data_IF_779470596649
#
_entry.id   IF_779470596649
#
_cell.length_a   1.000
_cell.length_b   1.000
_cell.length_c   1.000
_cell.angle_alpha   90.00
_cell.angle_beta   90.00
_cell.angle_gamma   90.00
#
_symmetry.space_group_name_H-M   'P 1'
#
loop_
_entity.id
_entity.type
_entity.pdbx_description
1 polymer ?
#
# COMPACT_ATOMS: atom_id res chain seq x y z
N UNK A 1 -9.72 -4.51 17.35
CA UNK A 1 -8.43 -4.36 16.27
C UNK A 1 -8.13 -3.18 16.49
N UNK A 2 -6.91 -2.44 16.93
CA UNK A 2 -6.45 -1.57 17.15
C UNK A 2 -5.00 -0.95 16.75
N UNK A 3 -4.75 0.18 16.82
CA UNK A 3 -2.88 0.24 16.32
C UNK A 3 -2.08 -0.60 17.06
N UNK A 4 -2.43 -1.02 18.58
CA UNK A 4 -1.40 -2.18 18.60
C UNK A 4 -1.05 -3.13 17.94
N UNK A 5 -2.02 -3.66 16.84
CA UNK A 5 -1.97 -4.55 16.59
C UNK A 5 -1.26 -4.57 15.38
N UNK A 6 -1.08 -3.34 14.25
CA UNK A 6 -0.03 -3.48 13.21
C UNK A 6 1.20 -3.14 13.87
N UNK A 7 1.29 -2.72 15.23
CA UNK A 7 2.85 -2.07 16.12
C UNK A 7 3.31 -3.40 16.27
N UNK A 8 2.49 -4.28 16.54
CA UNK A 8 3.14 -6.05 16.95
C UNK A 8 3.73 -6.78 16.16
N UNK A 9 2.49 -6.74 14.43
CA UNK A 9 3.12 -7.23 13.62
C UNK A 9 4.31 -6.74 13.12
N UNK A 10 4.61 -5.09 13.06
CA UNK A 10 5.80 -4.75 12.53
C UNK A 10 7.40 -5.02 13.85
N UNK A 11 7.26 -5.43 14.48
CA UNK A 11 7.83 -5.68 15.81
C UNK A 11 8.31 -7.35 15.56
N UNK A 12 7.44 -7.81 15.31
CA UNK A 12 7.94 -9.68 14.62
C UNK A 12 8.23 -9.22 13.26
N UNK A 13 8.12 -8.73 12.44
CA UNK A 13 8.48 -8.49 11.27
C UNK A 13 10.22 -7.90 11.14
N UNK A 14 10.49 -7.15 11.76
CA UNK A 14 12.06 -6.43 12.46
C UNK A 14 12.58 -7.65 12.65
N UNK A 15 11.90 -8.73 14.13
CA UNK A 15 12.54 -9.33 14.20
C UNK A 15 12.83 -10.40 13.54
N UNK A 16 12.31 -11.41 12.69
CA UNK A 16 12.17 -11.89 11.65
C UNK A 16 13.15 -11.86 10.57
N UNK A 17 13.29 -10.65 10.26
CA UNK A 17 14.18 -10.13 9.45
C UNK A 17 15.55 -9.65 8.73
N UNK A 18 15.76 -8.70 10.31
CA UNK A 18 16.28 -8.02 10.60
C UNK A 18 17.22 -7.95 11.82
N UNK A 19 16.51 -9.00 13.20
CA UNK A 19 17.05 -9.63 14.08
C UNK A 19 16.76 -8.37 15.43
N UNK A 20 16.27 -7.54 15.05
CA UNK A 20 15.88 -6.44 16.12
C UNK A 20 14.27 -7.08 16.97
N UNK A 21 14.50 -7.28 18.47
CA UNK A 21 14.10 -8.20 18.94
C UNK A 21 12.98 -6.85 20.22
N UNK A 22 12.99 -5.28 19.50
CA UNK A 22 12.36 -4.42 19.88
C UNK A 22 12.10 -3.37 18.97
N UNK A 23 10.95 -2.82 19.04
CA UNK A 23 10.45 -1.99 18.23
C UNK A 23 11.39 -0.28 18.61
N UNK A 24 12.17 -0.12 17.30
CA UNK A 24 12.95 1.37 17.47
C UNK A 24 12.13 2.42 17.72
N UNK A 25 12.63 3.45 18.20
CA UNK A 25 12.04 4.57 18.07
C UNK A 25 11.20 5.26 17.03
N UNK A 26 10.08 5.55 16.61
CA UNK A 26 9.38 6.20 15.91
C UNK A 26 9.41 7.61 15.79
N UNK A 27 10.06 8.13 14.95
CA UNK A 27 9.13 9.70 14.70
C UNK A 27 8.76 9.92 14.03
N UNK A 28 7.85 11.16 12.87
CA UNK A 28 7.01 11.19 11.71
C UNK A 28 7.62 12.24 11.78
N UNK A 29 8.01 12.37 10.27
CA UNK A 29 7.62 13.65 9.08
C UNK A 29 6.84 15.09 9.13
N UNK A 30 7.24 15.72 8.78
CA UNK A 30 6.15 16.84 7.96
C UNK A 30 4.97 16.42 8.00
N UNK A 31 4.87 15.26 6.80
CA UNK A 31 3.93 15.25 5.94
C UNK A 31 3.04 13.97 7.10
N UNK A 32 3.84 13.02 8.66
CA UNK A 32 3.45 12.61 9.25
C UNK A 32 3.74 10.78 9.39
N UNK A 33 4.31 10.89 7.84
CA UNK A 33 5.06 9.71 7.68
C UNK A 33 5.93 8.94 9.15
N UNK A 34 5.60 7.79 9.74
CA UNK A 34 6.21 7.17 10.73
C UNK A 34 7.54 6.83 9.70
N UNK A 35 8.75 6.72 10.94
CA UNK A 35 10.10 6.32 10.38
C UNK A 35 11.14 5.90 11.64
N UNK A 36 11.93 5.23 11.45
CA UNK A 36 13.41 5.49 12.04
C UNK A 36 14.46 6.57 12.44
N UNK A 37 15.00 7.20 13.25
CA UNK A 37 15.48 8.22 12.83
C UNK A 37 16.93 7.35 13.14
N UNK A 38 16.98 6.67 14.23
CA UNK A 38 18.22 5.40 14.36
C UNK A 38 18.51 4.58 13.66
N UNK A 39 17.70 4.24 12.79
CA UNK A 39 17.83 3.43 11.52
C UNK A 39 17.59 4.03 9.83
N UNK A 40 18.16 4.89 10.07
CA UNK A 40 17.66 5.63 8.29
C UNK A 40 17.33 5.13 6.71
N UNK A 41 18.05 3.53 6.84
CA UNK A 41 18.09 2.73 5.77
C UNK A 41 17.24 1.53 6.23
N UNK A 42 16.41 1.62 6.83
CA UNK A 42 14.70 0.70 7.23
C UNK A 42 13.94 1.34 6.90
N UNK A 43 13.16 1.15 6.32
CA UNK A 43 11.93 1.96 6.06
C UNK A 43 10.73 0.65 6.16
N UNK A 44 9.84 1.66 6.66
CA UNK A 44 8.13 0.38 6.97
C UNK A 44 6.95 1.54 6.29
N UNK A 45 6.19 0.39 6.71
CA UNK A 45 4.50 1.21 5.91
C UNK A 45 3.43 0.17 6.59
N UNK A 46 2.74 0.74 7.36
CA UNK A 46 1.52 0.37 7.94
C UNK A 46 0.07 0.60 6.88
N UNK A 47 -0.40 -0.42 7.62
CA UNK A 47 -2.13 0.14 6.49
C UNK A 47 -3.32 -0.99 7.25
N UNK A 48 -4.67 -0.39 7.60
CA UNK A 48 -5.67 -0.99 7.82
C UNK A 48 -7.10 -0.56 7.41
N UNK A 49 -7.53 -1.85 7.13
CA UNK A 49 -9.11 -2.00 6.68
C UNK A 49 -9.99 -2.80 7.14
N UNK A 50 -11.32 -2.19 8.04
CA UNK A 50 -11.75 -3.41 7.77
C UNK A 50 -11.58 -4.80 9.04
N UNK A 51 -10.52 -4.61 9.94
CA UNK A 51 -10.21 -5.57 10.77
C UNK A 51 -8.68 -6.53 10.28
N UNK A 52 -8.29 -5.98 8.84
CA UNK A 52 -7.63 -6.41 8.09
C UNK A 52 -6.11 -5.35 8.59
N UNK A 53 -4.96 -5.93 8.59
CA UNK A 53 -3.93 -5.24 8.33
C UNK A 53 -2.35 -5.71 7.83
N UNK A 54 -2.06 -4.57 7.26
CA UNK A 54 -0.76 -5.02 6.42
C UNK A 54 0.60 -4.33 6.84
N UNK A 55 1.56 -4.49 6.92
CA UNK A 55 2.91 -3.93 7.21
C UNK A 55 3.72 -4.53 6.01
N UNK A 56 4.79 -3.33 5.59
CA UNK A 56 5.79 -4.10 4.76
C UNK A 56 6.93 -3.61 5.57
N UNK A 57 8.36 -3.70 5.48
CA UNK A 57 9.24 -3.83 5.88
C UNK A 57 10.49 -3.73 4.38
N UNK A 58 11.55 -2.86 4.45
CA UNK A 58 12.79 -3.03 3.68
C UNK A 58 13.70 -2.29 3.68
N UNK A 59 14.83 -2.29 2.79
CA UNK A 59 15.65 -1.11 3.03
C UNK A 59 15.82 -0.28 1.38
N UNK A 60 14.67 0.14 1.00
CA UNK A 60 14.62 1.53 0.29
C UNK A 60 12.63 1.92 0.49
N UNK A 61 12.30 2.88 0.06
CA UNK A 61 11.76 3.56 0.18
C UNK A 61 10.20 2.68 -0.02
N UNK A 62 8.86 2.51 0.60
CA UNK A 62 8.18 1.85 0.65
C UNK A 62 6.94 1.84 0.75
N UNK A 63 5.52 1.64 0.37
CA UNK A 63 4.19 2.21 0.83
C UNK A 63 3.49 1.26 0.06
N UNK A 64 2.91 0.60 1.86
CA UNK A 64 1.66 -0.34 1.10
C UNK A 64 0.32 0.12 1.83
N UNK A 65 -0.69 -0.47 1.11
CA UNK A 65 -2.16 -0.18 1.26
C UNK A 65 -3.09 -1.65 1.23
N UNK A 66 -3.85 -1.65 1.95
CA UNK A 66 -4.56 -3.37 2.32
C UNK A 66 -6.38 -1.98 2.42
N UNK A 67 -7.30 -2.80 1.31
CA UNK A 67 -8.74 -2.37 1.67
C UNK A 67 -10.04 -3.58 1.94
N UNK A 68 -10.42 -3.83 2.64
CA UNK A 68 -11.47 -4.18 2.46
C UNK A 68 -12.82 -4.04 1.34
N UNK A 69 -13.29 -4.46 0.72
CA UNK A 69 -14.48 -4.69 -0.71
C UNK A 69 -15.73 -4.49 -0.01
N UNK A 70 -15.91 -3.53 -0.10
CA UNK A 70 -17.49 -2.91 0.09
C UNK A 70 -18.41 -1.66 -0.56
N UNK A 71 -19.46 -1.82 -1.16
CA UNK A 71 -19.97 -0.86 -1.62
C UNK A 71 -20.17 0.47 -1.32
N UNK A 72 -19.39 1.61 -2.28
CA UNK A 72 -19.23 3.32 -2.07
C UNK A 72 -20.28 3.88 -2.50
N UNK A 73 -20.02 4.98 -2.33
CA UNK A 73 -20.88 5.74 -3.30
C UNK A 73 -20.97 5.98 -4.97
N UNK A 74 -22.33 6.12 -5.44
CA UNK A 74 -21.91 6.75 -6.65
C UNK A 74 -21.13 7.65 -7.56
N UNK A 75 -20.24 7.85 -8.36
CA UNK A 75 -19.22 8.74 -8.73
C UNK A 75 -17.97 8.41 -7.90
N UNK A 76 -17.72 8.09 -6.98
CA UNK A 76 -16.07 7.62 -6.13
C UNK A 76 -15.10 7.29 -7.20
N UNK A 77 -15.81 6.75 -8.57
CA UNK A 77 -14.92 5.85 -8.86
C UNK A 77 -14.11 7.37 -10.12
N UNK A 78 -14.99 7.96 -10.25
CA UNK A 78 -14.93 9.40 -11.38
C UNK A 78 -13.91 10.15 -10.05
N UNK A 79 -14.09 10.59 -8.90
CA UNK A 79 -13.26 11.25 -7.78
C UNK A 79 -11.73 10.72 -7.99
N UNK A 80 -11.71 9.15 -7.67
CA UNK A 80 -10.85 8.93 -7.69
C UNK A 80 -9.59 8.73 -9.58
N UNK A 81 -10.46 8.14 -10.34
CA UNK A 81 -9.62 7.53 -11.36
C UNK A 81 -9.21 8.55 -12.65
N UNK A 82 -8.64 8.75 -12.90
CA UNK A 82 -8.43 8.85 -14.00
C UNK A 82 -9.16 8.92 -15.24
N UNK A 83 -8.96 9.63 -16.57
CA UNK A 83 -9.42 9.34 -17.72
C UNK A 83 -9.35 7.61 -18.29
N UNK A 84 -8.22 8.00 -17.97
CA UNK A 84 -7.83 6.38 -18.80
C UNK A 84 -8.21 5.29 -18.06
N UNK A 85 -7.41 5.17 -16.29
CA UNK A 85 -7.83 4.62 -15.59
C UNK A 85 -9.45 4.16 -15.45
N UNK A 86 -10.16 5.18 -15.83
CA UNK A 86 -11.93 5.34 -15.69
C UNK A 86 -12.20 4.22 -17.05
N UNK A 87 -11.55 4.52 -18.19
CA UNK A 87 -11.96 3.52 -19.07
C UNK A 87 -11.36 2.05 -18.77
N UNK A 88 -10.57 1.77 -18.24
CA UNK A 88 -9.78 0.73 -17.86
C UNK A 88 -11.17 -0.40 -17.20
N UNK A 89 -11.35 0.99 -16.15
CA UNK A 89 -12.34 0.27 -14.94
C UNK A 89 -13.76 -0.41 -15.45
N UNK A 90 -13.93 0.73 -16.42
CA UNK A 90 -15.38 0.59 -17.01
C UNK A 90 -15.28 -1.12 -18.17
N UNK A 91 -13.91 -0.68 -18.72
CA UNK A 91 -14.21 -2.12 -19.55
C UNK A 91 -14.10 -3.33 -19.13
N UNK A 92 -13.51 -3.10 -17.78
CA UNK A 92 -13.91 -4.18 -16.89
C UNK A 92 -15.28 -4.57 -16.21
N UNK A 93 -16.13 -3.91 -16.41
CA UNK A 93 -17.26 -4.47 -15.27
C UNK A 93 -17.89 -3.45 -14.68
N UNK A 94 -16.56 -2.53 -14.41
CA UNK A 94 -16.82 -1.50 -13.35
C UNK A 94 -17.34 -1.64 -11.80
N UNK A 95 -16.63 -3.22 -11.86
CA UNK A 95 -16.52 -3.66 -10.43
C UNK A 95 -16.11 -2.78 -9.33
N UNK A 96 -16.22 -3.20 -7.76
CA UNK A 96 -15.69 -2.58 -6.58
C UNK A 96 -14.06 -3.49 -7.01
N UNK A 97 -13.90 -4.49 -6.90
CA UNK A 97 -12.57 -5.23 -7.34
C UNK A 97 -11.41 -4.15 -7.96
N UNK A 98 -12.20 -4.01 -9.31
CA UNK A 98 -10.87 -3.26 -10.82
C UNK A 98 -11.38 -1.75 -9.69
N UNK A 99 -11.92 -1.23 -8.94
CA UNK A 99 -11.59 0.50 -8.65
C UNK A 99 -10.51 0.00 -7.35
N UNK A 100 -11.08 -0.82 -6.07
CA UNK A 100 -10.10 -0.97 -4.95
C UNK A 100 -8.60 -1.22 -5.63
N UNK A 101 -8.86 -2.12 -6.58
CA UNK A 101 -7.33 -2.41 -6.99
C UNK A 101 -6.17 -1.08 -7.12
N UNK A 102 -7.16 -0.38 -8.29
CA UNK A 102 -6.21 1.07 -8.97
C UNK A 102 -5.96 1.94 -7.16
N UNK A 103 -7.22 2.22 -6.47
CA UNK A 103 -7.08 2.71 -5.38
C UNK A 103 -5.80 2.13 -4.06
N UNK A 104 -5.80 1.45 -4.34
CA UNK A 104 -4.70 0.37 -3.09
C UNK A 104 -3.29 0.78 -3.80
N UNK A 105 -3.18 0.94 -5.26
CA UNK A 105 -1.87 1.31 -5.82
C UNK A 105 -1.14 2.52 -5.72
N UNK A 106 -2.72 3.85 -5.82
CA UNK A 106 -2.16 5.21 -5.79
C UNK A 106 -1.83 5.19 -4.50
N UNK A 107 -3.06 5.22 -3.08
CA UNK A 107 -2.81 4.92 -1.98
C UNK A 107 -0.65 4.22 -1.30
N UNK A 108 -0.67 3.14 -1.96
CA UNK A 108 0.68 2.83 -1.98
C UNK A 108 2.08 3.57 -2.53
N UNK A 109 1.43 3.79 -3.48
CA UNK A 109 1.83 4.94 -4.13
C UNK A 109 3.10 6.84 -3.43
N UNK A 110 1.63 6.69 -2.95
CA UNK A 110 1.45 8.19 -2.15
C UNK A 110 2.38 8.03 -0.82
N UNK A 111 1.91 6.59 0.27
CA UNK A 111 3.21 6.48 0.93
C UNK A 111 4.30 6.01 0.92
N UNK A 112 4.76 5.17 0.01
CA UNK A 112 5.91 4.93 -0.46
C UNK A 112 7.18 6.78 -0.81
N UNK A 113 6.08 7.45 -1.23
CA UNK A 113 6.45 8.44 -1.50
C UNK A 113 6.76 9.99 -0.42
N UNK A 114 5.64 9.36 0.66
CA UNK A 114 5.76 10.06 1.94
C UNK A 114 5.30 10.90 1.74
N UNK A 115 4.70 11.88 0.40
CA UNK A 115 3.67 13.28 0.34
C UNK A 115 2.64 13.06 0.86
N UNK A 116 2.16 12.13 1.41
CA UNK A 116 0.29 12.17 1.70
C UNK A 116 -0.59 12.51 0.76
N UNK A 117 -1.94 13.00 1.37
CA UNK A 117 -3.12 13.07 0.61
C UNK A 117 -2.89 14.37 -0.14
N UNK A 118 -1.74 15.27 -0.58
CA UNK A 118 -1.61 16.40 -1.00
C UNK A 118 -1.97 16.62 -2.44
N UNK A 119 -2.55 15.83 -3.16
CA UNK A 119 -3.06 15.64 -4.98
C UNK A 119 -4.22 14.94 -4.90
N UNK A 120 -4.95 15.42 -5.86
CA UNK A 120 -6.33 14.63 -5.84
C UNK A 120 -5.93 13.20 -6.20
N UNK A 121 -6.69 11.99 -6.19
CA UNK A 121 -6.13 10.79 -6.05
C UNK A 121 -6.25 10.53 -7.80
N UNK A 122 -7.05 11.03 -8.36
CA UNK A 122 -7.20 10.90 -10.31
C UNK A 122 -5.63 11.66 -10.46
N UNK A 123 -4.66 12.50 -9.87
CA UNK A 123 -3.68 12.58 -10.69
C UNK A 123 -2.43 12.28 -10.04
N UNK A 124 -2.72 10.89 -9.07
CA UNK A 124 -1.50 9.93 -9.27
C UNK A 124 -1.47 8.84 -9.97
N UNK A 125 -0.70 8.83 -11.16
CA UNK A 125 -0.71 7.80 -12.07
C UNK A 125 -0.04 6.58 -11.24
N UNK A 126 -0.88 5.35 -11.74
CA UNK A 126 -0.60 3.64 -11.43
C UNK A 126 -0.19 3.10 -12.77
N UNK A 127 0.41 2.17 -12.44
CA UNK A 127 0.15 1.11 -13.81
C UNK A 127 -1.07 0.10 -13.64
N UNK A 128 -1.87 -0.14 -14.42
CA UNK A 128 -3.06 -0.63 -14.58
C UNK A 128 -2.51 -2.43 -14.04
N UNK A 129 -2.58 -2.39 -13.12
CA UNK A 129 -2.51 -3.85 -12.48
C UNK A 129 -3.90 -4.73 -12.14
N UNK A 130 -3.84 -5.83 -12.38
CA UNK A 130 -4.54 -6.82 -11.28
C UNK A 130 -4.14 -7.49 -10.69
N UNK A 131 -4.82 -7.81 -9.71
CA UNK A 131 -3.93 -9.17 -8.21
C UNK A 131 -3.49 -9.93 -9.40
N UNK A 132 -1.90 -9.90 -7.95
CA UNK A 132 -0.69 -10.59 -8.75
C UNK A 132 -0.42 -10.78 -9.62
N UNK A 133 -0.25 -9.42 -10.54
CA UNK A 133 0.48 -8.82 -11.67
C UNK A 133 1.39 -7.48 -10.51
N UNK A 134 2.46 -7.80 -11.13
CA UNK A 134 3.24 -6.88 -11.06
C UNK A 134 3.89 -5.89 -11.80
N UNK A 135 3.94 -4.39 -11.90
CA UNK A 135 4.67 -3.11 -12.69
C UNK A 135 5.64 -2.41 -12.47
N UNK A 136 5.78 -1.70 -12.85
CA UNK A 136 6.92 -0.62 -12.96
C UNK A 136 6.13 0.87 -13.39
N UNK A 137 6.20 1.69 -13.25
CA UNK A 137 6.13 3.54 -13.83
C UNK A 137 6.98 4.45 -12.73
N UNK A 138 7.80 5.62 -13.82
CA UNK A 138 8.01 6.44 -13.11
C UNK A 138 8.97 6.42 -11.87
N UNK A 139 9.94 5.00 -12.32
CA UNK A 139 10.95 4.60 -11.55
C UNK A 139 10.31 3.53 -10.02
N UNK A 140 9.03 3.25 -10.01
CA UNK A 140 8.31 3.45 -9.21
C UNK A 140 8.16 1.77 -9.47
N UNK A 141 8.33 0.12 -8.58
CA UNK A 141 7.99 -1.18 -8.23
C UNK A 141 6.70 -1.30 -7.78
N UNK A 142 5.61 -1.86 -8.34
CA UNK A 142 4.31 -1.72 -7.90
C UNK A 142 4.02 -3.55 -7.94
N UNK A 143 3.05 -3.98 -6.95
CA UNK A 143 2.28 -5.07 -7.11
C UNK A 143 1.09 -5.14 -6.26
N UNK A 144 0.12 -5.44 -7.22
CA UNK A 144 -1.06 -5.74 -6.36
C UNK A 144 -1.53 -7.10 -6.31
N UNK A 145 -2.32 -7.20 -5.08
CA UNK A 145 -2.89 -8.55 -3.98
C UNK A 145 -4.12 -8.48 -4.00
N UNK A 146 -5.00 -9.05 -4.07
CA UNK A 146 -6.35 -9.47 -3.93
C UNK A 146 -6.58 -10.87 -3.34
N UNK A 147 -7.93 -11.19 -2.25
CA UNK A 147 -8.41 -11.76 -1.80
C UNK A 147 -9.50 -11.64 -2.05
N UNK A 148 -11.06 -12.39 -1.67
CA UNK A 148 -12.58 -12.53 -1.83
C UNK A 148 -12.87 -11.25 -1.71
N UNK A 149 -12.75 -11.06 -0.58
CA UNK A 149 -13.38 -9.52 -0.23
C UNK A 149 -12.16 -8.56 0.32
N UNK A 150 -11.31 -8.40 0.08
CA UNK A 150 -10.25 -7.69 0.12
C UNK A 150 -9.45 -6.70 -1.09
N UNK A 151 -8.29 -6.19 -1.04
CA UNK A 151 -7.17 -5.73 -2.26
C UNK A 151 -6.39 -4.91 -1.35
N UNK A 152 -4.94 -5.42 -2.12
CA UNK A 152 -3.81 -4.88 -1.44
C UNK A 152 -2.90 -4.31 -2.48
N UNK A 153 -2.05 -3.12 -1.97
CA UNK A 153 -1.12 -3.46 -3.13
C UNK A 153 0.22 -2.68 -2.23
N UNK A 154 1.57 -2.82 -2.54
CA UNK A 154 2.99 -3.05 -2.20
C UNK A 154 3.41 -1.63 -3.65
N UNK A 155 4.00 -0.68 -3.23
CA UNK A 155 4.89 0.42 -4.02
C UNK A 155 6.37 0.36 -3.62
N UNK A 156 7.20 0.43 -4.23
CA UNK A 156 8.73 0.64 -3.58
C UNK A 156 9.53 1.51 -4.53
N UNK A 157 10.69 2.22 -4.40
CA UNK A 157 11.64 2.86 -5.23
C UNK A 157 12.66 1.65 -5.15
N UNK A 158 12.86 0.54 -4.85
CA UNK A 158 13.88 -0.28 -4.53
C UNK A 158 13.87 -0.98 -5.90
N UNK A 159 15.11 -2.08 -5.80
CA UNK A 159 15.53 -2.70 -7.03
C UNK A 159 14.64 -4.27 -6.62
N UNK A 160 14.61 -4.57 -5.01
CA UNK A 160 14.19 -5.77 -4.19
C UNK A 160 13.21 -6.42 -4.91
N UNK A 161 12.80 -7.34 -5.21
CA UNK A 161 11.27 -7.99 -5.38
C UNK A 161 10.50 -7.33 -4.51
N UNK A 162 9.21 -7.55 -4.81
CA UNK A 162 7.61 -6.99 -4.34
C UNK A 162 7.62 -8.47 -4.02
N UNK A 163 6.86 -9.16 -2.80
CA UNK A 163 6.63 -10.79 -2.28
C UNK A 163 5.50 -11.00 -3.48
N UNK A 164 5.69 -12.33 -3.92
CA UNK A 164 4.45 -12.81 -4.39
C UNK A 164 3.08 -12.72 -3.85
N UNK A 165 3.06 -13.14 -2.55
CA UNK A 165 2.11 -13.22 -1.67
C UNK A 165 2.03 -12.81 -0.56
N UNK A 166 0.99 -12.29 0.17
CA UNK A 166 0.91 -11.66 1.51
C UNK A 166 0.75 -13.16 2.16
N UNK A 167 2.09 -12.30 3.07
CA UNK A 167 1.76 -13.94 3.88
C UNK A 167 0.73 -13.03 5.74
N UNK A 168 -0.28 -14.46 5.63
CA UNK A 168 -1.17 -14.28 6.74
C UNK A 168 -0.28 -14.48 7.71
N UNK A 169 -1.11 -13.89 8.63
CA UNK A 169 -0.97 -14.75 10.11
C UNK A 169 -2.29 -14.46 11.20
N UNK A 170 -2.30 -15.42 11.51
CA UNK A 170 -3.50 -15.88 12.36
C UNK A 170 -3.21 -15.98 13.61
#
# INVERSE_FOLDING_TARGET
MGSGDAWALLTRLLEERFGLDRLPRVARTEAGKPWFPELPRLFFNLSHSGGLILCGVGRAPLGVDIERLRPRRPGLARYVLSELEFAWFQHRGGDWGSLYTLWTLKEAKVKCLGTGLRQAPRTVTVPLLLPGQEGELEGLRFRAYGGVDWRAAACTAGNEPLPEEIRQQI
#
